data_IF_952311365155
#
_entry.id   IF_952311365155
#
_cell.length_a   1.000
_cell.length_b   1.000
_cell.length_c   1.000
_cell.angle_alpha   90.00
_cell.angle_beta   90.00
_cell.angle_gamma   90.00
#
_symmetry.space_group_name_H-M   'P 1'
#
loop_
_entity.id
_entity.type
_entity.pdbx_description
1 polymer ?
#
# COMPACT_ATOMS: atom_id res chain seq x y z
N UNK A 1 -8.70 -26.85 6.71
CA UNK A 1 -8.56 -25.38 5.63
C UNK A 1 -7.64 -25.44 4.41
N UNK A 2 -8.17 -25.15 3.41
CA UNK A 2 -7.46 -25.68 2.49
C UNK A 2 -6.87 -24.94 1.15
N UNK A 3 -5.62 -24.93 0.81
CA UNK A 3 -4.34 -24.13 0.19
C UNK A 3 -5.11 -23.64 -1.44
N UNK A 4 -5.01 -22.20 -1.75
CA UNK A 4 -5.14 -21.74 -2.73
C UNK A 4 -4.23 -21.80 -3.21
N UNK A 5 -4.05 -22.85 -4.72
CA UNK A 5 -2.91 -22.62 -5.27
C UNK A 5 -3.06 -21.85 -6.74
N UNK A 6 -2.32 -20.74 -6.12
CA UNK A 6 -2.10 -19.81 -7.29
C UNK A 6 -0.22 -19.15 -7.07
N UNK A 7 -0.27 -18.78 -8.62
CA UNK A 7 1.01 -17.64 -8.67
C UNK A 7 1.52 -16.88 -7.85
N UNK A 8 2.11 -17.24 -6.96
CA UNK A 8 3.00 -16.09 -6.21
C UNK A 8 3.55 -14.74 -7.10
N UNK A 9 3.00 -13.57 -6.39
CA UNK A 9 3.60 -12.71 -7.04
C UNK A 9 4.69 -12.05 -6.57
N UNK A 10 5.91 -11.92 -7.46
CA UNK A 10 7.32 -11.04 -6.85
C UNK A 10 7.50 -10.29 -5.47
N UNK A 11 6.66 -9.64 -5.65
CA UNK A 11 6.19 -8.55 -4.67
C UNK A 11 4.72 -8.40 -4.45
N UNK A 12 4.46 -8.04 -3.15
CA UNK A 12 3.12 -7.91 -2.43
C UNK A 12 3.10 -6.84 -1.74
N UNK A 13 2.26 -5.22 -2.32
CA UNK A 13 2.38 -3.88 -1.86
C UNK A 13 1.06 -4.26 -0.98
N UNK A 14 0.79 -3.54 0.26
CA UNK A 14 -0.19 -3.76 1.26
C UNK A 14 -0.09 -1.74 1.52
N UNK A 15 -0.95 -1.18 0.96
CA UNK A 15 -1.11 0.16 1.16
C UNK A 15 -2.26 0.36 2.09
N UNK A 16 -1.66 1.32 3.79
CA UNK A 16 -2.99 1.63 4.07
C UNK A 16 -4.03 2.61 4.16
N UNK A 17 -5.25 1.99 3.89
CA UNK A 17 -6.16 3.35 3.69
C UNK A 17 -6.98 3.68 4.62
N UNK A 18 -6.48 3.01 5.79
CA UNK A 18 -7.70 3.59 6.77
C UNK A 18 -7.84 4.92 7.41
N UNK A 19 -9.04 5.04 7.40
CA UNK A 19 -9.26 6.53 8.01
C UNK A 19 -10.34 6.57 8.92
N UNK A 20 -10.07 7.34 9.92
CA UNK A 20 -10.87 7.51 11.15
C UNK A 20 -11.10 8.93 11.53
N UNK A 21 -10.70 10.04 10.43
CA UNK A 21 -11.80 10.76 10.97
C UNK A 21 -13.20 11.45 10.74
N UNK A 22 -14.07 10.34 10.50
CA UNK A 22 -15.46 10.28 11.09
C UNK A 22 -15.67 9.88 11.90
N UNK A 23 -14.88 9.42 13.09
CA UNK A 23 -15.25 9.29 14.61
C UNK A 23 -14.81 10.38 15.12
N UNK A 24 -16.18 10.75 15.92
CA UNK A 24 -16.30 12.10 16.75
C UNK A 24 -15.39 11.73 17.66
N UNK A 25 -14.44 12.83 18.25
CA UNK A 25 -13.55 12.63 19.62
C UNK A 25 -12.07 12.20 19.21
N UNK A 26 -11.98 11.89 18.33
CA UNK A 26 -10.89 10.89 17.55
C UNK A 26 -9.70 11.35 17.78
N UNK A 27 -8.72 10.99 18.53
CA UNK A 27 -7.29 11.85 18.26
C UNK A 27 -6.17 11.19 17.60
N UNK A 28 -6.26 9.48 17.11
CA UNK A 28 -5.48 8.86 16.94
C UNK A 28 -5.74 9.19 15.48
N UNK A 29 -4.04 9.49 14.36
CA UNK A 29 -4.31 9.25 13.30
C UNK A 29 -4.44 7.71 12.80
N UNK A 30 -4.85 8.39 11.51
CA UNK A 30 -5.06 7.44 10.71
C UNK A 30 -4.38 7.77 8.97
N UNK A 31 -4.11 6.73 7.82
CA UNK A 31 -3.56 7.09 6.64
C UNK A 31 -4.59 7.52 5.76
N UNK A 32 -6.04 7.41 5.82
CA UNK A 32 -7.09 8.19 5.14
C UNK A 32 -6.77 9.13 4.81
N UNK A 33 -6.66 10.57 5.28
CA UNK A 33 -6.42 11.78 5.03
C UNK A 33 -4.92 11.86 4.26
N UNK A 34 -4.44 10.80 4.05
CA UNK A 34 -3.36 11.03 3.37
C UNK A 34 -3.31 10.46 2.25
N UNK A 35 -3.25 9.34 1.95
CA UNK A 35 -3.58 7.73 0.79
C UNK A 35 -5.03 7.22 0.86
N UNK A 36 -5.71 7.92 0.02
CA UNK A 36 -6.82 7.47 -0.19
C UNK A 36 -7.04 6.32 -1.16
N UNK A 37 -8.04 5.58 -1.21
CA UNK A 37 -8.67 4.51 -2.11
C UNK A 37 -8.27 4.26 -3.30
N UNK A 38 -8.69 6.10 -4.01
CA UNK A 38 -8.21 6.43 -5.66
C UNK A 38 -6.46 6.49 -5.44
N UNK A 39 -5.31 6.67 -4.72
CA UNK A 39 -4.35 6.32 -4.37
C UNK A 39 -3.82 5.58 -4.96
N UNK A 40 -4.51 3.94 -4.30
CA UNK A 40 -3.70 3.02 -4.77
C UNK A 40 -4.61 2.44 -5.91
N UNK A 41 -5.45 2.65 -6.52
CA UNK A 41 -6.42 2.64 -7.58
C UNK A 41 -5.47 3.08 -9.16
N UNK A 42 -4.96 4.09 -8.52
CA UNK A 42 -4.20 4.58 -9.53
C UNK A 42 -2.62 3.91 -9.76
N UNK A 43 -2.11 3.50 -8.65
CA UNK A 43 -1.16 2.67 -8.89
C UNK A 43 -1.29 1.53 -9.54
N UNK A 44 -2.69 0.94 -9.17
CA UNK A 44 -2.99 -0.60 -10.03
C UNK A 44 -3.07 -0.08 -11.58
N UNK A 45 -3.57 0.99 -11.91
CA UNK A 45 -3.78 1.11 -13.25
C UNK A 45 -2.35 1.64 -14.10
N UNK A 46 -1.49 1.90 -13.08
CA UNK A 46 0.14 2.50 -13.29
C UNK A 46 0.44 1.01 -14.17
N UNK A 47 0.99 0.03 -12.95
CA UNK A 47 1.54 -1.17 -12.84
C UNK A 47 1.02 -1.85 -13.68
N UNK A 48 -0.40 -1.75 -14.78
CA UNK A 48 -0.81 -2.45 -15.51
C UNK A 48 -0.43 -2.17 -17.22
N UNK A 49 -0.43 -0.96 -17.30
CA UNK A 49 0.17 -0.12 -17.97
C UNK A 49 2.20 -0.60 -18.23
N UNK A 50 2.61 -0.67 -17.00
CA UNK A 50 4.00 -1.22 -17.01
C UNK A 50 4.29 -2.58 -17.48
N UNK A 51 2.84 -3.20 -17.76
CA UNK A 51 3.22 -5.09 -17.79
C UNK A 51 3.48 -5.84 -17.01
N UNK A 52 3.25 -4.76 -15.36
CA UNK A 52 2.91 -5.58 -14.10
C UNK A 52 2.20 -6.46 -13.51
N UNK A 53 1.48 -6.25 -14.38
CA UNK A 53 -0.26 -7.07 -13.59
C UNK A 53 0.02 -8.69 -13.53
N UNK A 54 -0.32 -9.11 -12.45
CA UNK A 54 -0.44 -10.31 -12.31
C UNK A 54 0.93 -10.88 -11.27
N UNK A 55 2.38 -10.24 -11.60
CA UNK A 55 3.55 -9.76 -11.29
C UNK A 55 3.95 -9.14 -10.20
N UNK A 56 3.12 -7.89 -9.66
CA UNK A 56 3.43 -7.03 -8.67
C UNK A 56 1.70 -6.92 -8.12
N UNK A 57 1.40 -6.85 -7.14
CA UNK A 57 0.57 -6.87 -6.35
C UNK A 57 0.50 -6.00 -5.67
N UNK A 58 -0.81 -4.88 -5.66
CA UNK A 58 -0.85 -3.61 -4.93
C UNK A 58 -2.48 -3.71 -4.17
N UNK A 59 -2.29 -4.10 -2.76
CA UNK A 59 -3.26 -4.01 -2.44
C UNK A 59 -3.78 -3.29 -1.16
N UNK A 60 -4.86 -2.69 -0.95
CA UNK A 60 -5.87 -1.60 -0.59
C UNK A 60 -6.10 -2.48 0.84
N UNK A 61 -5.56 -1.96 1.84
CA UNK A 61 -5.73 -2.66 3.39
C UNK A 61 -6.24 -1.42 4.84
N UNK A 62 -6.58 -1.74 5.47
CA UNK A 62 -6.88 -1.09 6.78
C UNK A 62 -5.61 -1.10 7.69
N UNK A 63 -6.01 -0.75 8.88
CA UNK A 63 -4.74 -0.20 10.16
C UNK A 63 -3.57 -1.51 9.75
N UNK A 64 -2.49 -1.15 9.66
CA UNK A 64 -1.02 -2.13 9.94
C UNK A 64 -0.63 -1.90 11.02
N UNK A 65 -1.13 -1.24 12.18
CA UNK A 65 -0.66 -1.28 13.57
C UNK A 65 -0.06 -0.15 13.83
N UNK A 66 0.92 0.63 12.84
CA UNK A 66 1.71 1.51 12.42
C UNK A 66 1.33 2.99 12.64
N UNK A 67 -0.07 3.48 12.89
CA UNK A 67 -0.46 5.15 12.82
C UNK A 67 0.32 5.47 13.16
N UNK A 68 0.46 6.74 12.60
CA UNK A 68 1.80 7.93 12.72
C UNK A 68 1.11 9.36 12.54
N UNK A 69 1.68 10.31 12.71
CA UNK A 69 1.36 11.73 12.27
C UNK A 69 1.88 12.21 10.99
N UNK A 70 2.96 11.54 10.52
CA UNK A 70 3.17 11.46 9.35
C UNK A 70 3.25 10.47 8.15
N UNK A 71 2.15 11.33 7.38
CA UNK A 71 1.51 10.64 6.16
C UNK A 71 1.07 8.99 6.05
N UNK A 72 1.20 8.22 4.94
CA UNK A 72 0.36 7.12 5.16
C UNK A 72 1.52 5.95 5.35
N UNK A 73 1.45 4.88 5.50
CA UNK A 73 1.91 3.23 5.73
C UNK A 73 1.92 2.56 4.85
N UNK A 74 2.95 1.62 3.93
CA UNK A 74 2.71 0.47 3.44
C UNK A 74 3.55 -0.88 3.97
N UNK A 75 3.23 -1.41 3.57
CA UNK A 75 4.39 -3.09 3.67
C UNK A 75 4.40 -3.42 2.43
N UNK A 76 5.69 -4.39 2.29
CA UNK A 76 5.84 -4.82 0.65
C UNK A 76 6.21 -6.18 1.13
N UNK A 77 6.21 -7.39 0.49
CA UNK A 77 6.26 -9.02 0.83
C UNK A 77 7.31 -9.44 -0.30
N UNK A 78 8.30 -10.12 -0.62
CA UNK A 78 8.42 -10.74 0.60
C UNK A 78 9.31 -10.36 1.51
N UNK A 79 9.86 -9.07 1.32
CA UNK A 79 10.94 -8.40 2.13
C UNK A 79 10.69 -8.28 3.67
N UNK A 80 9.60 -7.77 3.86
CA UNK A 80 8.48 -7.69 5.61
C UNK A 80 8.67 -6.48 5.73
N UNK A 81 9.26 -5.20 4.47
CA UNK A 81 9.69 -4.04 5.02
C UNK A 81 7.85 -2.86 4.67
N UNK A 82 8.50 -2.26 6.00
CA UNK A 82 7.30 -0.55 6.42
C UNK A 82 7.78 0.10 5.94
N UNK A 83 7.52 1.22 5.35
CA UNK A 83 7.55 1.96 4.96
C UNK A 83 6.18 3.33 5.91
N UNK A 84 6.57 4.15 5.75
CA UNK A 84 5.95 5.70 6.19
C UNK A 84 6.24 6.87 5.59
N UNK A 85 4.76 7.53 5.71
CA UNK A 85 5.42 9.43 5.10
C UNK A 85 4.94 9.46 4.42
N UNK A 86 4.08 8.41 3.40
CA UNK A 86 3.26 8.24 1.42
C UNK A 86 2.42 9.69 2.20
N UNK A 87 2.42 10.34 1.27
CA UNK A 87 1.05 11.78 0.80
C UNK A 87 0.50 11.43 -0.23
N UNK A 88 0.60 10.35 -1.23
CA UNK A 88 -0.37 10.53 -2.78
C UNK A 88 0.15 9.27 -3.12
N UNK A 89 -0.12 9.16 -4.48
CA UNK A 89 -0.12 8.15 -5.48
C UNK A 89 1.72 7.66 -5.75
N UNK A 90 1.69 9.26 -6.11
CA UNK A 90 3.34 9.35 -7.18
C UNK A 90 4.54 8.87 -5.94
N UNK A 91 4.73 8.50 -3.94
CA UNK A 91 4.96 8.24 -3.06
C UNK A 91 4.90 6.73 -3.58
N UNK A 92 3.61 6.30 -3.51
CA UNK A 92 3.38 4.80 -3.68
C UNK A 92 4.29 4.62 -4.99
N UNK A 93 3.76 4.67 -5.84
CA UNK A 93 5.12 4.31 -7.66
C UNK A 93 6.04 4.82 -7.07
N UNK A 94 6.72 5.36 -6.42
CA UNK A 94 8.37 5.54 -5.98
C UNK A 94 8.44 4.81 -5.10
N UNK A 95 7.89 4.46 -4.14
CA UNK A 95 8.18 3.37 -3.29
C UNK A 95 8.25 1.53 -3.81
N UNK A 96 7.22 1.83 -4.66
CA UNK A 96 7.31 0.09 -5.75
C UNK A 96 8.51 -0.21 -6.69
N UNK A 97 8.45 1.20 -7.61
CA UNK A 97 10.29 1.33 -8.34
C UNK A 97 11.01 1.00 -7.77
N UNK A 98 11.71 1.87 -6.17
CA UNK A 98 12.78 1.53 -5.24
C UNK A 98 13.14 0.11 -4.86
N UNK A 99 11.49 -0.75 -4.69
CA UNK A 99 11.69 -1.67 -4.36
C UNK A 99 12.16 -3.49 -5.26
N UNK A 100 11.56 -3.02 -6.79
CA UNK A 100 11.68 -3.43 -7.88
C UNK A 100 12.67 -3.47 -8.82
N UNK A 101 13.84 -2.57 -8.42
CA UNK A 101 15.05 -2.45 -8.23
C UNK A 101 15.92 -3.55 -7.17
N UNK A 102 15.55 -4.01 -6.50
CA UNK A 102 15.89 -4.89 -5.44
C UNK A 102 16.11 -6.21 -5.72
N UNK A 103 15.92 -6.49 -6.86
CA UNK A 103 15.55 -7.73 -7.86
C UNK A 103 16.96 -8.24 -7.79
#
# INVERSE_FOLDING_TARGET
>A
MDDILFQKPEKHFFICINDRTIIDGNRKSSCGPKIKPEDVDEVKKWLLQQGLAGQVYCTKVKCLGFCNPIGGVAAVYPTGKFVKGLQNSEDIKKFVAEELQKI
#
